data_IF_801756733514
#
_entry.id   IF_801756733514
#
_cell.length_a   1.000
_cell.length_b   1.000
_cell.length_c   1.000
_cell.angle_alpha   90.00
_cell.angle_beta   90.00
_cell.angle_gamma   90.00
#
_symmetry.space_group_name_H-M   'P 1'
#
loop_
_entity.id
_entity.type
_entity.pdbx_description
1 polymer ?
#
# COMPACT_ATOMS: atom_id res chain seq x y z
N UNK A 1 -4.48 -14.00 16.00
CA UNK A 1 -5.23 -12.11 15.87
C UNK A 1 -4.61 -11.79 14.47
N UNK A 2 -5.47 -11.72 13.49
CA UNK A 2 -4.55 -11.32 12.04
C UNK A 2 -5.22 -9.22 12.30
N UNK A 3 -4.06 -8.72 12.33
CA UNK A 3 -3.92 -7.15 12.20
C UNK A 3 -3.46 -6.95 11.33
N UNK A 4 -4.22 -5.58 10.66
CA UNK A 4 -3.98 -4.86 9.43
C UNK A 4 -3.61 -3.72 9.68
N UNK A 5 -2.55 -3.05 9.21
CA UNK A 5 -1.88 -1.73 9.95
C UNK A 5 -1.40 -0.80 8.65
N UNK A 6 -2.28 -0.10 8.15
CA UNK A 6 -1.90 1.11 7.33
C UNK A 6 -1.07 2.39 7.60
N UNK A 7 0.49 1.78 7.20
CA UNK A 7 1.40 2.53 7.06
C UNK A 7 1.21 3.75 6.22
N UNK A 8 1.17 5.28 6.84
CA UNK A 8 1.20 6.51 5.81
C UNK A 8 2.41 7.05 6.33
N UNK A 9 2.24 8.30 5.78
CA UNK A 9 3.30 9.29 6.27
C UNK A 9 2.29 10.65 7.32
N UNK A 10 2.44 10.81 7.81
CA UNK A 10 1.26 11.84 8.28
C UNK A 10 1.86 13.30 7.89
N UNK A 11 0.78 14.03 7.30
CA UNK A 11 0.83 15.17 6.82
C UNK A 11 1.52 16.12 8.20
N UNK A 12 2.36 16.24 8.13
CA UNK A 12 3.01 17.33 9.03
C UNK A 12 4.40 16.95 9.71
N UNK A 13 5.01 15.55 9.08
CA UNK A 13 6.19 14.70 9.72
C UNK A 13 6.72 14.51 8.55
N UNK A 14 6.38 15.56 7.61
CA UNK A 14 7.17 14.81 6.25
C UNK A 14 8.45 14.57 6.27
N UNK A 15 8.87 13.51 6.47
CA UNK A 15 10.25 13.41 6.38
C UNK A 15 10.76 13.81 5.44
N UNK A 16 12.21 14.99 5.62
CA UNK A 16 13.33 15.36 4.82
C UNK A 16 13.22 13.90 3.43
N UNK A 17 12.17 13.65 2.65
CA UNK A 17 12.49 12.45 1.77
C UNK A 17 10.96 11.98 1.72
N UNK A 18 10.26 12.60 1.17
CA UNK A 18 9.33 12.02 0.14
C UNK A 18 9.22 12.30 -1.62
N UNK A 19 8.79 11.44 -2.00
CA UNK A 19 8.83 12.11 -3.38
C UNK A 19 7.76 11.73 -3.98
N UNK A 20 7.35 12.63 -5.30
CA UNK A 20 5.79 12.59 -5.75
C UNK A 20 5.18 13.94 -5.26
N UNK A 21 4.10 14.20 -6.00
CA UNK A 21 3.04 15.08 -5.40
C UNK A 21 2.17 15.05 -4.54
N UNK A 22 1.35 15.81 -4.33
CA UNK A 22 0.91 15.62 -2.48
C UNK A 22 -0.15 14.85 -2.66
N UNK A 23 -0.65 15.39 -4.17
CA UNK A 23 -1.79 14.97 -4.63
C UNK A 23 -2.38 13.58 -5.05
N UNK A 24 -0.95 13.04 -5.44
CA UNK A 24 -0.80 11.45 -6.06
C UNK A 24 -0.97 10.90 -4.45
N UNK A 25 -0.29 11.44 -3.60
CA UNK A 25 -0.22 10.57 -2.32
C UNK A 25 -1.38 10.80 -1.47
N UNK A 26 -2.40 11.66 -1.18
CA UNK A 26 -3.77 11.68 -0.80
C UNK A 26 -4.49 10.50 -1.75
N UNK A 27 -4.43 10.74 -2.59
CA UNK A 27 -5.17 9.91 -3.57
C UNK A 27 -5.04 8.48 -3.05
N UNK A 28 -4.06 8.23 -3.35
CA UNK A 28 -3.75 6.77 -2.89
C UNK A 28 -3.51 6.26 -1.22
N UNK A 29 -3.69 7.25 -0.70
CA UNK A 29 -4.23 6.73 0.70
C UNK A 29 -5.44 6.76 1.27
N UNK A 30 -6.02 7.77 0.55
CA UNK A 30 -7.53 7.67 0.73
C UNK A 30 -8.49 6.30 -0.47
N UNK A 31 -7.76 5.95 -1.33
CA UNK A 31 -7.60 4.49 -2.00
C UNK A 31 -7.25 3.46 -1.38
N UNK A 32 -6.47 3.25 -0.52
CA UNK A 32 -6.29 2.50 0.29
C UNK A 32 -7.01 2.10 1.81
N UNK A 33 -7.62 3.34 2.14
CA UNK A 33 -8.82 3.48 3.26
C UNK A 33 -10.17 3.31 2.83
N UNK A 34 -10.55 4.06 2.29
CA UNK A 34 -11.66 3.24 1.27
C UNK A 34 -11.56 1.29 1.08
N UNK A 35 -10.42 1.24 0.35
CA UNK A 35 -10.24 -0.48 0.02
C UNK A 35 -10.19 -1.53 1.26
N UNK A 36 -9.72 -0.56 2.22
CA UNK A 36 -9.43 -1.59 3.91
C UNK A 36 -10.95 -1.42 4.58
N UNK A 37 -11.46 -0.40 4.90
CA UNK A 37 -12.70 0.00 5.08
C UNK A 37 -13.98 -0.58 4.83
N UNK A 38 -14.00 -1.13 3.22
CA UNK A 38 -14.60 -2.04 2.50
C UNK A 38 -14.59 -3.66 2.89
N UNK A 39 -13.24 -3.39 3.10
CA UNK A 39 -12.45 -5.32 3.31
C UNK A 39 -13.13 -5.43 4.90
N UNK A 40 -12.93 -4.36 6.04
CA UNK A 40 -13.17 -4.80 7.22
C UNK A 40 -14.87 -4.74 7.30
N UNK A 41 -15.93 -3.71 6.66
CA UNK A 41 -17.23 -4.16 6.51
C UNK A 41 -17.51 -5.24 6.05
N UNK A 42 -16.79 -6.02 5.41
CA UNK A 42 -17.15 -7.68 4.93
C UNK A 42 -17.31 -8.12 5.38
N UNK A 43 -17.94 -9.35 5.89
CA UNK A 43 -18.44 -10.73 6.73
C UNK A 43 -17.37 -11.29 7.00
N UNK A 44 -16.05 -11.21 6.56
CA UNK A 44 -15.17 -12.10 6.90
C UNK A 44 -14.14 -10.57 7.06
N UNK A 45 -14.14 -9.62 7.39
CA UNK A 45 -13.50 -8.17 7.51
C UNK A 45 -12.97 -8.22 8.99
N UNK A 46 -11.39 -7.86 8.79
CA UNK A 46 -10.67 -7.61 9.68
C UNK A 46 -10.20 -6.45 9.81
N UNK A 47 -10.22 -5.59 11.38
CA UNK A 47 -10.33 -4.44 11.56
C UNK A 47 -8.75 -3.99 11.62
N UNK A 48 -8.31 -2.53 10.54
CA UNK A 48 -7.13 -2.06 10.66
C UNK A 48 -7.03 -0.97 11.36
N UNK A 49 -5.55 -0.79 11.42
CA UNK A 49 -5.29 0.89 12.36
C UNK A 49 -4.32 1.11 11.39
N UNK A 50 -4.67 2.52 11.80
CA UNK A 50 -3.61 3.49 10.91
C UNK A 50 -2.55 3.68 12.02
N UNK A 51 -1.00 3.64 10.96
CA UNK A 51 0.25 3.52 11.84
C UNK A 51 1.11 4.88 10.80
N UNK A 52 0.66 6.18 11.18
CA UNK A 52 1.19 7.10 10.76
C UNK A 52 2.82 7.41 10.75
N UNK A 53 3.49 6.17 10.76
CA UNK A 53 5.04 6.58 10.96
C UNK A 53 6.42 5.76 10.40
N UNK A 54 5.25 5.08 9.45
CA UNK A 54 6.89 3.98 8.90
C UNK A 54 5.75 3.43 7.62
N UNK A 55 5.51 4.69 7.42
CA UNK A 55 5.55 5.05 5.52
C UNK A 55 6.46 4.39 4.79
N UNK A 56 6.28 4.01 3.27
CA UNK A 56 7.77 3.80 2.28
C UNK A 56 7.91 5.20 2.14
N UNK A 57 9.04 5.61 1.21
CA UNK A 57 8.97 7.07 0.59
C UNK A 57 8.40 7.30 -0.89
N UNK A 58 7.97 6.08 -1.08
CA UNK A 58 7.66 6.69 -2.38
C UNK A 58 5.83 6.24 -2.40
N UNK A 59 5.36 5.84 -1.85
CA UNK A 59 4.03 5.87 -1.64
C UNK A 59 3.86 4.65 -0.16
N UNK A 60 2.09 4.89 0.58
CA UNK A 60 2.03 4.40 1.46
C UNK A 60 2.18 2.88 1.03
N UNK A 61 1.87 1.98 2.60
CA UNK A 61 1.77 0.62 2.49
C UNK A 61 0.93 0.20 3.50
N UNK A 62 0.26 -0.86 3.17
CA UNK A 62 -0.51 -1.98 4.15
C UNK A 62 0.67 -3.02 4.47
N UNK A 63 0.66 -2.93 6.14
CA UNK A 63 1.04 -4.41 6.47
C UNK A 63 0.17 -5.11 6.87
N UNK A 64 0.26 -6.89 6.32
CA UNK A 64 -0.73 -8.09 7.42
C UNK A 64 0.20 -8.74 8.76
N UNK A 65 -0.24 -7.82 9.47
CA UNK A 65 0.63 -8.69 10.87
C UNK A 65 0.15 -9.61 11.47
N UNK A 66 0.33 -11.03 11.72
CA UNK A 66 -0.59 -12.62 12.35
C UNK A 66 0.28 -12.36 13.25
N UNK A 67 -0.65 -12.29 14.75
CA UNK A 67 0.07 -12.47 15.99
C UNK A 67 0.22 -14.24 16.11
N UNK A 68 0.90 -14.28 16.41
CA UNK A 68 1.69 -15.91 16.63
C UNK A 68 1.88 -16.39 17.98
N UNK A 69 2.18 -17.51 18.55
CA UNK A 69 2.18 -17.73 20.17
C UNK A 69 3.73 -18.02 20.67
N UNK A 70 3.79 -17.50 22.02
CA UNK A 70 2.98 -16.43 22.96
C UNK A 70 3.85 -14.87 22.60
N UNK A 71 2.82 -14.24 21.82
CA UNK A 71 2.65 -13.04 21.70
C UNK A 71 3.97 -12.06 21.32
N UNK A 72 4.36 -13.04 19.94
CA UNK A 72 5.54 -12.42 18.85
C UNK A 72 4.77 -11.89 17.46
N UNK A 73 4.48 -11.17 16.99
CA UNK A 73 4.10 -10.37 15.86
C UNK A 73 5.09 -10.54 14.74
N UNK A 74 4.33 -10.96 13.36
CA UNK A 74 4.95 -11.40 12.63
C UNK A 74 4.49 -10.94 11.20
N UNK A 75 4.99 -10.19 10.37
CA UNK A 75 4.49 -9.32 9.28
C UNK A 75 4.40 -10.52 8.31
N UNK A 76 3.54 -10.73 7.54
CA UNK A 76 3.86 -12.01 6.99
C UNK A 76 3.30 -11.14 5.26
N UNK A 77 2.82 -10.24 5.18
CA UNK A 77 2.34 -9.51 3.67
C UNK A 77 2.62 -7.98 3.92
N UNK A 78 3.28 -7.45 3.44
CA UNK A 78 3.34 -6.16 2.52
C UNK A 78 2.10 -5.57 1.39
N UNK A 79 1.57 -5.01 0.82
CA UNK A 79 1.30 -4.42 0.01
C UNK A 79 1.67 -2.86 -0.44
N UNK A 80 2.49 -2.59 -1.39
CA UNK A 80 2.93 -0.44 -1.29
C UNK A 80 2.53 -0.42 -2.58
N UNK A 81 1.99 0.58 -2.85
CA UNK A 81 1.38 1.37 -3.47
C UNK A 81 2.70 2.25 -4.25
N UNK A 82 3.06 2.03 -5.18
CA UNK A 82 4.25 3.26 -6.27
C UNK A 82 3.75 3.96 -7.34
N UNK A 83 3.86 5.15 -6.97
CA UNK A 83 3.58 5.98 -8.03
C UNK A 83 4.98 6.77 -8.51
N UNK A 84 6.56 6.17 -7.89
CA UNK A 84 7.67 7.08 -8.53
C UNK A 84 8.54 6.24 -9.39
N UNK A 85 8.50 4.90 -9.07
CA UNK A 85 9.10 4.20 -10.03
C UNK A 85 8.39 4.13 -11.56
N UNK A 86 7.28 3.92 -11.50
CA UNK A 86 6.69 4.26 -13.17
C UNK A 86 7.06 5.74 -13.93
N UNK A 87 7.03 6.83 -13.09
CA UNK A 87 7.81 7.82 -13.55
C UNK A 87 9.17 8.41 -13.86
N UNK A 88 10.14 7.56 -12.83
CA UNK A 88 11.37 7.49 -13.18
C UNK A 88 11.56 6.30 -14.47
N UNK A 89 11.03 5.22 -14.99
CA UNK A 89 11.25 4.50 -15.93
C UNK A 89 10.80 4.91 -16.99
N UNK A 90 10.02 6.01 -16.86
CA UNK A 90 8.38 6.39 -17.83
C UNK A 90 7.88 5.31 -18.33
N UNK A 91 7.19 4.29 -17.94
CA UNK A 91 6.43 3.24 -18.27
C UNK A 91 5.11 4.08 -18.83
N UNK A 92 4.70 3.27 -20.06
CA UNK A 92 3.47 3.93 -20.21
C UNK A 92 2.76 2.52 -20.99
N UNK A 93 1.74 2.63 -21.33
CA UNK A 93 0.53 1.71 -21.50
C UNK A 93 -0.40 2.33 -22.36
N UNK A 94 -0.80 1.41 -23.38
CA UNK A 94 -1.77 1.73 -24.11
C UNK A 94 -3.07 0.93 -24.34
N UNK A 95 -4.12 1.36 -23.60
CA UNK A 95 -5.39 1.42 -23.53
C UNK A 95 -6.26 0.66 -24.87
N UNK A 96 -7.24 -0.10 -24.80
CA UNK A 96 -8.06 -0.48 -26.08
C UNK A 96 -9.34 0.78 -26.28
N UNK A 97 -9.14 1.45 -25.80
CA UNK A 97 -9.96 2.98 -25.86
C UNK A 97 -8.95 3.76 -26.97
N UNK A 98 -7.86 3.59 -27.17
CA UNK A 98 -6.75 4.54 -28.28
C UNK A 98 -7.24 4.57 -29.54
N UNK A 99 -8.64 4.23 -29.66
CA UNK A 99 -9.27 4.38 -31.18
C UNK A 99 -9.22 5.65 -32.00
N UNK A 100 -8.70 6.89 -31.32
CA UNK A 100 -8.75 8.05 -32.17
C UNK A 100 -8.36 8.99 -31.26
N UNK A 101 -6.86 9.47 -31.96
CA UNK A 101 -6.59 10.88 -31.94
C UNK A 101 -6.31 11.42 -30.87
N UNK A 102 -6.04 10.80 -29.70
CA UNK A 102 -5.34 12.00 -28.21
C UNK A 102 -4.64 11.04 -27.60
N UNK A 103 -3.29 11.57 -27.42
CA UNK A 103 -1.97 10.89 -27.00
C UNK A 103 -2.20 10.76 -25.36
N UNK A 104 -3.25 10.30 -24.73
CA UNK A 104 -3.58 9.98 -23.68
C UNK A 104 -2.49 8.88 -23.09
N UNK A 105 -1.24 9.31 -22.92
CA UNK A 105 -0.45 8.69 -21.60
C UNK A 105 -0.74 8.81 -20.25
N UNK A 106 -1.60 7.38 -19.48
CA UNK A 106 -1.51 7.49 -18.58
C UNK A 106 -0.66 7.11 -17.99
N UNK A 107 -0.69 7.85 -16.59
CA UNK A 107 0.76 7.08 -15.62
C UNK A 107 0.38 6.08 -14.82
N UNK A 108 1.30 5.45 -14.83
CA UNK A 108 1.07 3.90 -14.60
C UNK A 108 1.66 3.60 -13.17
N UNK A 109 0.76 3.06 -12.39
CA UNK A 109 0.91 2.70 -11.06
C UNK A 109 1.33 1.20 -10.72
N UNK A 110 2.52 1.85 -9.81
CA UNK A 110 3.38 -0.27 -9.84
C UNK A 110 2.69 -0.72 -8.21
N UNK A 111 2.17 -2.17 -7.78
CA UNK A 111 1.78 -2.42 -6.68
C UNK A 111 2.90 -3.34 -6.32
N UNK A 112 3.55 -3.28 -5.50
CA UNK A 112 4.62 -4.23 -4.87
C UNK A 112 3.80 -5.00 -3.87
N UNK A 113 3.31 -6.17 -4.53
CA UNK A 113 3.03 -7.39 -3.20
C UNK A 113 4.01 -8.24 -2.85
N UNK A 114 4.31 -8.16 -1.78
CA UNK A 114 5.37 -9.11 -0.46
C UNK A 114 4.36 -10.48 0.03
N UNK A 115 4.72 -11.58 0.35
CA UNK A 115 4.23 -12.47 0.76
C UNK A 115 5.49 -13.28 1.43
N UNK A 116 5.49 -12.99 2.64
CA UNK A 116 6.85 -13.58 3.59
C UNK A 116 5.97 -15.46 3.85
N UNK A 117 6.81 -16.06 3.32
CA UNK A 117 6.26 -17.39 3.83
C UNK A 117 7.05 -18.03 4.82
N UNK A 118 7.49 -17.54 5.35
CA UNK A 118 8.79 -17.65 6.64
C UNK A 118 8.01 -16.89 7.71
N UNK A 119 6.53 -17.65 8.05
CA UNK A 119 5.26 -17.72 9.52
C UNK A 119 6.54 -18.00 10.63
N UNK A 120 6.83 -18.03 11.71
CA UNK A 120 7.55 -18.40 12.55
C UNK A 120 7.37 -19.91 12.98
N UNK A 121 8.36 -20.26 13.46
CA UNK A 121 8.27 -22.45 14.08
C UNK A 121 6.50 -22.25 14.68
N UNK A 122 5.70 -23.18 14.24
CA UNK A 122 4.80 -23.93 14.87
C UNK A 122 5.01 -24.18 16.32
N UNK A 123 4.10 -23.54 17.31
CA UNK A 123 3.66 -23.57 18.06
C UNK A 123 3.09 -25.14 18.79
N UNK A 124 4.43 -25.69 19.24
CA UNK A 124 4.40 -26.84 19.66
C UNK A 124 3.85 -26.78 21.75
#
# INVERSE_FOLDING_TARGET
MITFGLKALQKGSWPKRYMGQIEAWDRAEDMLRQSLDEFAASANGVSWTLNASDGAFYGPKVDITIVGCPNRDWQCTTIQLDFLQPQNFHLEYVTAESTALLDHRHGEVIIHIEVSENIGPECT
#
